data_IF_060352737532
#
_entry.id   IF_060352737532
#
_cell.length_a   1.000
_cell.length_b   1.000
_cell.length_c   1.000
_cell.angle_alpha   90.00
_cell.angle_beta   90.00
_cell.angle_gamma   90.00
#
_symmetry.space_group_name_H-M   'P 1'
#
loop_
_entity.id
_entity.type
_entity.pdbx_description
1 polymer ?
#
# COMPACT_ATOMS: atom_id res chain seq x y z
N UNK A 1 30.32 -30.08 -21.03
CA UNK A 1 31.40 -30.34 -19.82
C UNK A 1 31.72 -29.46 -18.73
N UNK A 2 30.85 -29.86 -18.02
CA UNK A 2 31.88 -29.72 -16.67
C UNK A 2 32.70 -28.67 -15.62
N UNK A 3 32.11 -27.66 -15.19
CA UNK A 3 32.42 -28.35 -13.60
C UNK A 3 34.10 -26.72 -13.11
N UNK A 4 34.07 -27.00 -12.31
CA UNK A 4 33.69 -26.14 -11.35
C UNK A 4 34.48 -25.53 -10.18
N UNK A 5 33.81 -25.02 -8.92
CA UNK A 5 34.12 -24.05 -8.03
C UNK A 5 35.14 -23.36 -7.63
N UNK A 6 34.59 -21.72 -7.18
CA UNK A 6 35.04 -21.85 -5.70
C UNK A 6 34.08 -20.54 -5.15
N UNK A 7 32.99 -20.96 -4.72
CA UNK A 7 32.14 -20.17 -3.42
C UNK A 7 32.84 -19.29 -2.27
N UNK A 8 32.60 -17.81 -1.78
CA UNK A 8 33.22 -17.55 -0.35
C UNK A 8 31.88 -18.14 0.41
N UNK A 9 32.06 -19.05 1.38
CA UNK A 9 31.16 -19.49 2.13
C UNK A 9 30.81 -18.02 3.31
N UNK A 10 29.46 -17.15 3.32
CA UNK A 10 28.98 -16.93 4.14
C UNK A 10 28.57 -17.09 5.19
N UNK A 11 29.43 -17.54 6.12
CA UNK A 11 28.56 -18.33 7.44
C UNK A 11 27.93 -17.04 8.17
N UNK A 12 26.31 -16.94 8.68
CA UNK A 12 25.57 -16.30 9.23
C UNK A 12 25.84 -16.75 10.39
N UNK A 13 26.62 -16.59 10.70
CA UNK A 13 27.41 -16.13 12.57
C UNK A 13 26.23 -15.65 13.28
N UNK A 14 25.10 -16.25 13.68
CA UNK A 14 24.19 -15.02 14.75
C UNK A 14 25.33 -14.71 15.28
N UNK A 15 25.48 -14.04 15.28
CA UNK A 15 26.59 -12.81 16.90
C UNK A 15 24.62 -12.20 17.57
N UNK A 16 24.82 -12.02 18.71
CA UNK A 16 24.48 -11.37 19.36
C UNK A 16 24.34 -10.16 19.10
N UNK A 17 23.79 -9.56 18.46
CA UNK A 17 23.35 -8.74 17.82
C UNK A 17 22.49 -7.96 19.12
N UNK A 18 23.09 -7.26 19.95
CA UNK A 18 22.58 -6.49 21.07
C UNK A 18 22.29 -5.18 20.35
N UNK A 19 20.43 -5.50 20.00
CA UNK A 19 20.37 -4.27 19.83
C UNK A 19 20.26 -3.23 21.22
N UNK A 20 21.19 -2.35 20.61
CA UNK A 20 22.28 -1.10 21.84
C UNK A 20 20.80 -0.32 22.06
N UNK A 21 20.05 -0.08 22.90
CA UNK A 21 18.76 0.41 23.26
C UNK A 21 18.92 2.10 23.06
N UNK A 22 20.48 2.01 22.59
CA UNK A 22 20.92 3.38 22.64
C UNK A 22 20.97 4.88 21.57
N UNK A 23 20.23 4.39 20.66
CA UNK A 23 19.53 5.57 19.74
C UNK A 23 18.30 6.54 20.11
N UNK A 24 17.65 5.57 20.85
CA UNK A 24 16.03 6.44 21.04
C UNK A 24 15.98 7.57 21.93
N UNK A 25 16.95 7.67 23.15
CA UNK A 25 17.10 8.85 23.81
C UNK A 25 17.59 10.26 22.89
N UNK A 26 18.86 9.88 22.53
CA UNK A 26 19.15 11.39 21.69
C UNK A 26 18.23 11.79 20.48
N UNK A 27 17.27 10.95 19.90
CA UNK A 27 16.30 11.43 19.03
C UNK A 27 14.96 12.46 20.12
N UNK A 28 14.59 11.71 21.29
CA UNK A 28 13.81 12.73 22.62
C UNK A 28 14.82 13.70 22.83
N UNK A 29 16.06 14.05 23.63
CA UNK A 29 16.47 14.91 23.68
C UNK A 29 16.96 16.60 22.27
N UNK A 30 17.06 15.51 21.27
CA UNK A 30 17.28 16.99 20.28
C UNK A 30 15.88 17.23 19.70
N UNK A 31 14.91 16.38 20.33
CA UNK A 31 13.43 16.91 20.14
C UNK A 31 13.24 18.18 20.79
N UNK A 32 13.48 18.03 22.21
CA UNK A 32 13.01 19.05 23.84
C UNK A 32 13.96 19.97 23.21
N UNK A 33 15.39 19.74 22.93
CA UNK A 33 16.43 20.99 23.02
C UNK A 33 15.86 21.55 21.28
N UNK A 34 15.47 21.37 20.24
CA UNK A 34 15.42 22.11 18.92
C UNK A 34 13.73 22.76 19.76
N UNK A 35 12.61 22.29 20.73
CA UNK A 35 11.73 23.28 20.81
C UNK A 35 12.41 24.45 21.57
N UNK A 36 13.01 24.32 22.29
CA UNK A 36 13.56 25.16 22.98
C UNK A 36 14.17 26.02 22.68
N UNK A 37 14.97 25.88 21.33
CA UNK A 37 15.15 26.65 20.38
C UNK A 37 14.58 27.51 19.45
N UNK A 38 13.45 27.19 19.05
CA UNK A 38 12.65 27.55 18.35
C UNK A 38 11.52 28.40 19.23
N UNK A 39 11.08 27.90 20.47
CA UNK A 39 10.66 28.99 20.94
C UNK A 39 11.35 30.15 21.63
N UNK A 40 12.78 30.10 22.09
CA UNK A 40 13.66 30.99 22.32
C UNK A 40 13.55 32.03 21.06
N UNK A 41 14.05 31.53 20.03
CA UNK A 41 14.09 32.09 18.67
C UNK A 41 12.32 33.08 18.05
N UNK A 42 11.40 32.70 18.54
CA UNK A 42 10.11 33.36 18.42
C UNK A 42 10.61 34.31 19.32
N UNK A 43 10.56 34.30 20.07
CA UNK A 43 10.76 35.42 21.25
C UNK A 43 11.71 36.24 21.21
N UNK A 44 12.57 36.14 20.70
CA UNK A 44 13.79 36.45 20.41
C UNK A 44 13.29 37.86 19.12
N UNK A 45 12.47 37.18 17.83
CA UNK A 45 12.45 37.76 17.01
C UNK A 45 10.85 38.85 17.15
N UNK A 46 9.95 38.12 18.25
CA UNK A 46 9.18 39.23 18.87
C UNK A 46 9.27 40.34 19.44
N UNK A 47 10.57 39.82 20.28
CA UNK A 47 11.24 41.09 20.42
C UNK A 47 12.09 42.03 20.25
N UNK A 48 12.77 41.80 19.13
CA UNK A 48 13.47 42.87 18.47
C UNK A 48 12.55 43.18 17.35
N UNK A 49 11.48 42.95 17.09
CA UNK A 49 10.41 43.77 16.08
C UNK A 49 9.18 44.84 17.06
N UNK A 50 9.49 44.33 18.43
CA UNK A 50 9.34 45.76 19.28
C UNK A 50 9.98 46.53 19.87
N UNK A 51 11.49 46.15 19.77
CA UNK A 51 12.33 47.02 20.02
C UNK A 51 13.23 48.22 19.22
N UNK A 52 13.27 47.57 17.56
CA UNK A 52 13.36 48.22 16.70
C UNK A 52 12.40 49.27 16.27
N UNK A 53 12.67 50.71 17.39
CA UNK A 53 11.88 51.79 16.60
C UNK A 53 12.74 51.78 15.38
N UNK A 54 11.98 52.58 14.35
CA UNK A 54 12.11 53.35 13.07
C UNK A 54 12.97 52.79 12.28
N UNK A 55 13.83 51.31 12.18
CA UNK A 55 14.29 50.56 11.24
C UNK A 55 13.55 49.69 10.26
N UNK A 56 12.87 50.11 9.67
CA UNK A 56 11.62 49.36 8.62
C UNK A 56 12.13 47.92 8.02
N UNK A 57 12.30 47.07 8.26
CA UNK A 57 12.19 45.37 8.09
C UNK A 57 10.68 45.29 7.43
N UNK A 58 10.79 44.83 6.08
CA UNK A 58 10.13 45.02 4.91
C UNK A 58 8.68 43.90 5.65
N UNK A 59 7.39 44.53 5.46
CA UNK A 59 6.14 43.89 6.11
C UNK A 59 6.35 42.27 5.51
N UNK A 60 6.69 42.17 4.06
CA UNK A 60 6.22 40.68 3.86
C UNK A 60 7.72 39.65 4.30
N UNK A 61 8.67 40.43 4.75
CA UNK A 61 9.53 39.61 5.75
C UNK A 61 9.60 39.53 7.02
N UNK A 62 8.69 40.43 7.29
CA UNK A 62 8.06 40.05 8.61
C UNK A 62 6.90 38.85 8.77
N UNK A 63 5.95 38.90 7.88
CA UNK A 63 5.42 38.01 7.73
C UNK A 63 5.60 36.57 7.26
N UNK A 64 6.42 36.69 6.46
CA UNK A 64 6.87 35.12 5.95
C UNK A 64 7.90 34.48 7.24
N UNK A 65 8.52 35.18 8.30
CA UNK A 65 9.40 35.04 9.41
C UNK A 65 8.50 34.36 10.53
N UNK A 66 6.94 34.91 10.31
CA UNK A 66 5.86 34.40 11.36
C UNK A 66 5.51 33.21 10.98
N UNK A 67 5.01 32.99 9.23
CA UNK A 67 4.81 31.98 8.83
C UNK A 67 5.70 30.25 9.18
N UNK A 68 7.05 30.88 8.89
CA UNK A 68 7.75 30.22 9.06
C UNK A 68 8.00 29.45 10.30
N UNK A 69 7.73 30.28 10.64
CA UNK A 69 8.32 30.27 12.52
C UNK A 69 6.84 29.35 13.13
N UNK A 70 5.82 29.61 12.58
CA UNK A 70 4.62 29.16 13.15
C UNK A 70 4.47 27.96 12.62
N UNK A 71 4.70 27.49 11.75
CA UNK A 71 4.72 26.17 10.77
C UNK A 71 5.65 25.47 11.32
N UNK A 72 7.05 25.93 11.66
CA UNK A 72 8.03 25.18 12.82
C UNK A 72 7.59 24.59 13.86
N UNK A 73 6.68 25.22 14.57
CA UNK A 73 6.23 24.88 15.79
C UNK A 73 5.71 24.27 15.62
N UNK A 74 4.52 24.06 15.08
CA UNK A 74 3.22 23.37 14.60
C UNK A 74 3.86 21.82 14.39
N UNK A 75 4.82 21.96 13.24
CA UNK A 75 5.65 20.46 12.94
C UNK A 75 6.56 19.88 14.04
N UNK A 76 7.09 20.86 14.95
CA UNK A 76 7.76 20.04 16.31
C UNK A 76 6.43 19.31 17.44
N UNK A 77 5.25 20.15 17.27
CA UNK A 77 4.32 19.64 18.40
C UNK A 77 3.46 18.43 17.97
N UNK A 78 3.12 18.62 16.53
CA UNK A 78 2.77 17.32 15.93
C UNK A 78 3.74 16.27 16.03
N UNK A 79 4.88 16.13 16.11
CA UNK A 79 6.04 15.62 16.47
C UNK A 79 6.53 14.86 17.97
N UNK A 80 6.01 15.77 18.73
CA UNK A 80 5.41 15.55 20.01
C UNK A 80 4.66 14.78 20.92
N UNK A 81 3.26 14.86 20.06
CA UNK A 81 2.28 14.25 19.92
C UNK A 81 2.49 13.02 19.25
N UNK A 82 3.22 13.02 18.46
CA UNK A 82 3.44 11.31 17.66
C UNK A 82 4.05 10.53 18.57
N UNK A 83 5.09 11.16 19.15
CA UNK A 83 5.94 10.38 20.60
C UNK A 83 5.36 10.33 21.32
N UNK A 84 4.39 10.98 22.53
CA UNK A 84 3.73 11.09 23.38
C UNK A 84 2.77 9.51 22.93
N UNK A 85 2.20 9.70 22.07
CA UNK A 85 0.79 8.57 21.35
C UNK A 85 1.50 7.44 20.62
N UNK A 86 2.84 7.39 20.50
CA UNK A 86 3.12 6.16 20.03
C UNK A 86 3.42 4.82 21.32
N UNK A 87 3.89 4.19 21.13
CA UNK A 87 3.61 2.43 22.05
C UNK A 87 4.97 2.39 22.54
N UNK A 88 5.77 3.45 21.55
CA UNK A 88 7.20 3.16 22.21
C UNK A 88 7.92 3.74 23.59
N UNK A 89 7.60 4.72 23.69
CA UNK A 89 8.03 5.61 25.21
C UNK A 89 7.63 3.96 26.27
N UNK A 90 6.28 3.82 26.33
CA UNK A 90 5.78 2.99 27.69
C UNK A 90 6.58 1.56 28.03
N UNK A 91 7.09 1.32 26.70
CA UNK A 91 7.95 0.41 26.65
C UNK A 91 9.84 0.17 27.12
N UNK A 92 9.68 1.29 26.37
CA UNK A 92 10.72 1.80 26.58
C UNK A 92 11.17 2.37 28.47
N UNK A 93 10.24 3.34 28.87
CA UNK A 93 10.02 3.27 30.81
C UNK A 93 9.64 2.27 31.38
N UNK A 94 8.91 1.43 30.69
CA UNK A 94 9.09 -0.03 31.51
C UNK A 94 9.96 -0.66 31.51
N UNK A 95 10.84 -0.92 30.52
CA UNK A 95 12.23 -1.79 30.61
C UNK A 95 13.36 -0.89 31.39
N UNK A 96 13.19 0.45 31.40
CA UNK A 96 14.08 1.04 32.57
C UNK A 96 13.91 1.43 34.16
N UNK A 97 12.34 0.95 34.08
CA UNK A 97 11.86 0.79 35.03
C UNK A 97 12.30 -0.44 35.83
N UNK A 98 12.81 -1.31 35.36
CA UNK A 98 12.58 -3.08 35.18
C UNK A 98 14.30 -3.14 35.73
N UNK A 99 15.23 -2.21 34.94
CA UNK A 99 16.67 -2.17 34.60
C UNK A 99 17.37 -1.71 35.91
N UNK A 100 16.99 -0.47 35.72
CA UNK A 100 17.64 0.44 36.75
C UNK A 100 17.44 0.12 38.48
N UNK A 101 16.05 -0.55 38.53
CA UNK A 101 15.73 -0.89 39.86
C UNK A 101 15.06 -0.18 40.65
N UNK A 102 13.76 -0.30 39.97
CA UNK A 102 12.64 0.19 40.52
C UNK A 102 12.21 2.18 41.25
N UNK A 103 12.80 2.86 40.43
CA UNK A 103 12.53 4.27 39.99
C UNK A 103 10.87 4.05 40.48
N UNK A 104 10.05 4.71 41.07
CA UNK A 104 8.61 4.53 41.01
C UNK A 104 7.95 6.02 40.01
N UNK A 105 8.68 6.77 40.25
CA UNK A 105 8.76 7.98 39.15
C UNK A 105 8.47 7.51 37.65
N UNK A 106 9.16 6.31 37.05
CA UNK A 106 8.99 6.20 35.77
C UNK A 106 8.00 5.48 35.41
N UNK A 107 7.84 4.17 36.21
CA UNK A 107 6.23 3.57 36.59
C UNK A 107 5.07 4.70 36.41
N UNK A 108 5.20 5.65 37.42
CA UNK A 108 3.91 6.60 37.46
C UNK A 108 3.83 7.55 35.76
N UNK A 109 5.29 7.72 35.30
CA UNK A 109 5.12 8.37 34.12
C UNK A 109 4.70 7.55 33.17
N UNK A 110 4.94 6.66 32.80
CA UNK A 110 4.71 5.61 31.82
C UNK A 110 3.28 5.10 31.95
N UNK A 111 2.88 5.05 33.45
CA UNK A 111 1.24 4.86 33.69
C UNK A 111 0.56 5.99 33.29
N UNK A 112 1.08 7.06 33.19
CA UNK A 112 0.33 8.43 33.20
C UNK A 112 0.16 8.69 31.40
N UNK A 113 1.05 8.38 30.53
CA UNK A 113 1.07 8.29 29.44
C UNK A 113 0.41 7.23 28.84
N UNK A 114 0.43 5.99 29.44
CA UNK A 114 -0.72 4.99 29.03
C UNK A 114 -2.57 5.43 29.02
N UNK A 115 -2.45 5.94 30.35
CA UNK A 115 -3.80 6.69 30.72
C UNK A 115 -4.22 7.50 29.70
N UNK A 116 -3.31 8.88 29.58
CA UNK A 116 -3.88 9.58 28.26
C UNK A 116 -4.14 8.99 27.24
N UNK A 117 -3.06 8.23 27.31
CA UNK A 117 -3.28 7.51 26.00
C UNK A 117 -4.64 6.51 25.56
N UNK A 118 -4.96 6.36 26.52
CA UNK A 118 -6.46 4.95 26.73
C UNK A 118 -7.89 6.10 26.72
N UNK A 119 -7.65 7.57 27.04
CA UNK A 119 -8.57 8.48 27.20
C UNK A 119 -8.35 8.81 25.71
N UNK A 120 -7.83 9.18 24.86
CA UNK A 120 -7.71 9.98 23.69
C UNK A 120 -7.84 8.95 22.67
N UNK A 121 -7.11 7.76 22.45
CA UNK A 121 -7.11 6.83 21.72
C UNK A 121 -7.89 5.43 21.95
N UNK A 122 -9.39 5.62 21.70
CA UNK A 122 -10.69 4.33 22.14
C UNK A 122 -9.63 2.91 21.39
N UNK A 123 -9.41 2.51 23.02
CA UNK A 123 -9.11 1.03 23.03
C UNK A 123 -9.98 0.20 22.03
N UNK A 124 -8.79 0.15 20.26
CA UNK A 124 -9.61 -0.81 19.38
C UNK A 124 -9.35 -2.16 20.25
N UNK A 125 -10.20 -2.57 20.90
CA UNK A 125 -10.16 -3.87 21.81
C UNK A 125 -9.85 -5.07 20.70
N UNK A 126 -9.67 -4.90 19.49
CA UNK A 126 -9.54 -6.34 18.51
C UNK A 126 -8.02 -6.18 17.51
N UNK A 127 -7.42 -4.72 17.98
CA UNK A 127 -5.96 -4.65 17.52
C UNK A 127 -5.31 -5.15 18.45
N UNK A 128 -4.65 -6.50 17.98
CA UNK A 128 -3.38 -7.31 18.40
C UNK A 128 -2.04 -6.01 18.24
N UNK A 129 -1.58 -5.86 19.44
CA UNK A 129 0.01 -4.72 19.60
C UNK A 129 0.60 -4.08 18.18
N UNK A 130 0.57 -4.72 16.93
CA UNK A 130 1.43 -4.74 15.94
C UNK A 130 0.84 -4.46 14.63
N UNK A 131 -0.68 -5.00 14.37
CA UNK A 131 -1.16 -4.24 13.24
C UNK A 131 -2.77 -3.49 13.15
N UNK A 132 -3.50 -2.62 12.59
CA UNK A 132 -4.77 -2.27 12.73
C UNK A 132 -5.97 -2.73 12.73
N UNK A 133 -5.32 -4.28 11.66
CA UNK A 133 -6.32 -5.40 11.36
C UNK A 133 -7.31 -4.31 10.03
N UNK A 134 -6.55 -3.06 9.11
CA UNK A 134 -7.05 -2.33 8.36
C UNK A 134 -6.20 -2.85 7.38
N UNK A 135 -6.36 -2.27 5.92
CA UNK A 135 -5.88 -2.73 4.76
C UNK A 135 -5.93 -0.98 3.73
N UNK A 136 -4.94 -0.39 3.45
CA UNK A 136 -5.36 1.12 2.49
C UNK A 136 -6.21 0.72 1.06
N UNK A 137 -6.87 1.14 0.58
CA UNK A 137 -8.17 1.42 -0.56
C UNK A 137 -7.73 2.62 -1.39
N UNK A 138 -7.65 2.18 -2.40
CA UNK A 138 -7.39 3.00 -3.64
C UNK A 138 -8.08 2.78 -4.84
N UNK A 139 -8.80 3.13 -5.42
CA UNK A 139 -9.99 2.73 -6.93
C UNK A 139 -9.42 4.00 -7.66
N UNK A 140 -8.95 3.80 -9.02
CA UNK A 140 -8.55 4.60 -10.16
C UNK A 140 -9.21 5.17 -10.83
N UNK A 141 -10.76 4.35 -11.01
CA UNK A 141 -11.68 5.28 -11.41
C UNK A 141 -12.36 6.20 -10.87
N UNK A 142 -12.93 5.73 -9.53
CA UNK A 142 -13.27 6.59 -8.50
C UNK A 142 -12.68 8.11 -8.36
N UNK A 143 -11.07 7.70 -8.25
CA UNK A 143 -10.05 8.96 -8.25
C UNK A 143 -10.29 10.01 -9.41
N UNK A 144 -10.52 8.92 -10.66
CA UNK A 144 -10.14 10.14 -11.74
C UNK A 144 -11.76 10.82 -12.09
N UNK A 145 -12.72 10.01 -11.72
CA UNK A 145 -14.06 10.85 -11.82
C UNK A 145 -14.37 12.08 -10.52
N UNK A 146 -14.04 11.58 -9.82
CA UNK A 146 -13.72 12.48 -8.67
C UNK A 146 -13.02 13.70 -8.71
N UNK A 147 -11.81 13.64 -9.05
CA UNK A 147 -10.75 14.53 -9.82
C UNK A 147 -11.28 15.70 -10.16
N UNK A 148 -12.17 15.36 -11.42
CA UNK A 148 -12.83 16.15 -12.39
C UNK A 148 -14.04 17.17 -11.29
N UNK A 149 -14.70 16.55 -10.95
CA UNK A 149 -15.56 17.43 -10.02
C UNK A 149 -15.75 18.12 -8.78
N UNK A 150 -13.88 17.48 -8.46
CA UNK A 150 -13.72 18.42 -6.86
C UNK A 150 -13.19 19.42 -6.94
N UNK A 151 -13.59 20.64 -6.64
CA UNK A 151 -12.74 21.70 -6.42
C UNK A 151 -11.63 21.83 -5.67
N UNK A 152 -11.13 21.38 -4.88
CA UNK A 152 -10.35 21.01 -4.19
C UNK A 152 -9.02 20.28 -5.01
N UNK A 153 -9.31 19.14 -5.53
CA UNK A 153 -8.22 19.06 -6.81
C UNK A 153 -8.13 20.16 -7.79
N UNK A 154 -8.52 20.91 -8.32
CA UNK A 154 -8.71 21.94 -9.23
C UNK A 154 -7.56 23.12 -8.11
N UNK A 155 -7.63 23.05 -7.21
CA UNK A 155 -6.85 23.75 -6.32
C UNK A 155 -5.65 23.41 -6.18
N UNK A 156 -5.67 22.03 -5.75
CA UNK A 156 -4.22 21.14 -5.99
C UNK A 156 -3.68 21.62 -6.92
N UNK A 157 -4.31 21.45 -8.21
CA UNK A 157 -3.51 21.24 -9.29
C UNK A 157 -3.14 22.93 -9.69
N UNK A 158 -3.48 23.34 -9.46
CA UNK A 158 -3.17 25.00 -9.08
C UNK A 158 -1.59 25.35 -8.47
N UNK A 159 -1.82 25.04 -7.50
CA UNK A 159 -1.02 24.73 -6.46
C UNK A 159 0.26 23.46 -6.54
N UNK A 160 0.26 22.84 -8.11
CA UNK A 160 1.21 21.97 -8.03
C UNK A 160 1.32 20.52 -7.54
N UNK A 161 -0.07 20.21 -6.56
CA UNK A 161 0.14 19.13 -5.36
C UNK A 161 -0.87 18.11 -5.95
N UNK A 162 -1.28 17.86 -7.04
CA UNK A 162 -2.40 17.70 -7.37
C UNK A 162 -2.08 16.07 -7.11
N UNK A 163 -1.04 15.75 -7.39
CA UNK A 163 -1.03 14.29 -7.44
C UNK A 163 -0.76 13.67 -5.68
N UNK A 164 -0.12 14.58 -4.82
CA UNK A 164 -0.01 14.45 -3.27
C UNK A 164 -1.61 14.40 -2.85
N UNK A 165 -2.62 15.33 -3.21
CA UNK A 165 -3.66 15.75 -2.62
C UNK A 165 -4.80 14.33 -3.23
N UNK A 166 -4.88 14.20 -4.45
CA UNK A 166 -5.91 13.10 -5.04
C UNK A 166 -5.55 11.66 -4.64
N UNK A 167 -4.07 11.59 -4.43
CA UNK A 167 -3.50 10.39 -4.12
C UNK A 167 -4.32 10.38 -2.45
N UNK A 168 -4.29 11.56 -1.84
CA UNK A 168 -4.06 11.66 -0.20
C UNK A 168 -6.07 11.81 0.39
N UNK A 169 -6.87 12.14 -0.70
CA UNK A 169 -8.15 12.33 -0.70
C UNK A 169 -9.07 10.78 -1.09
N UNK A 170 -8.16 10.54 -1.98
CA UNK A 170 -9.24 9.33 -2.64
C UNK A 170 -8.68 8.24 -2.23
N UNK A 171 -8.09 7.98 -1.13
CA UNK A 171 -7.49 6.74 0.12
C UNK A 171 -7.91 6.91 1.02
N UNK A 172 -8.86 5.31 1.07
CA UNK A 172 -9.13 5.25 2.61
C UNK A 172 -8.66 3.14 3.17
N UNK A 173 -9.39 3.53 4.21
CA UNK A 173 -8.77 2.07 4.85
C UNK A 173 -10.18 1.22 5.84
N UNK A 174 -9.94 -0.08 4.77
CA UNK A 174 -11.11 -0.74 5.87
C UNK A 174 -10.23 -1.63 6.21
N UNK A 175 -11.58 -2.57 7.03
CA UNK A 175 -10.80 -3.40 8.46
C UNK A 175 -10.82 -4.15 6.81
N UNK A 176 -9.99 -5.51 7.30
CA UNK A 176 -9.61 -6.94 6.81
C UNK A 176 -10.42 -8.03 7.02
N UNK A 177 -11.41 -8.23 6.08
CA UNK A 177 -12.37 -8.94 6.14
C UNK A 177 -12.15 -10.11 6.72
N UNK A 178 -13.06 -10.92 7.02
CA UNK A 178 -12.32 -12.87 7.30
C UNK A 178 -12.03 -13.39 5.79
N UNK A 179 -13.05 -12.81 4.89
CA UNK A 179 -13.11 -13.82 3.41
C UNK A 179 -11.31 -13.48 3.05
N UNK A 180 -10.78 -12.42 3.11
CA UNK A 180 -9.36 -11.90 2.70
C UNK A 180 -8.45 -12.95 3.49
N UNK A 181 -8.94 -12.78 4.54
CA UNK A 181 -7.64 -14.02 5.68
C UNK A 181 -7.81 -15.36 5.32
N UNK A 182 -9.00 -15.79 5.32
CA UNK A 182 -9.09 -17.45 4.54
C UNK A 182 -8.88 -17.42 3.15
N UNK A 183 -9.00 -16.41 1.89
CA UNK A 183 -8.40 -16.65 0.87
C UNK A 183 -7.01 -16.32 0.68
N UNK A 184 -6.04 -16.21 1.38
CA UNK A 184 -4.79 -15.41 1.61
C UNK A 184 -4.25 -17.02 1.70
N UNK A 185 -5.05 -17.47 3.42
CA UNK A 185 -4.30 -18.54 4.02
C UNK A 185 -4.63 -19.64 2.92
N UNK A 186 -5.95 -19.73 1.86
CA UNK A 186 -6.46 -21.01 1.23
C UNK A 186 -5.47 -20.91 -0.26
N UNK A 187 -5.06 -19.49 -0.61
CA UNK A 187 -4.29 -19.25 -1.24
C UNK A 187 -3.01 -19.67 -1.20
N UNK A 188 -2.10 -19.66 0.13
CA UNK A 188 -1.02 -20.33 0.37
C UNK A 188 -0.52 -21.75 0.91
N UNK A 189 -2.39 -22.00 1.38
CA UNK A 189 -2.36 -23.91 1.44
C UNK A 189 -2.37 -24.51 0.17
N UNK A 190 -3.47 -23.70 -1.00
CA UNK A 190 -3.47 -24.90 -1.96
C UNK A 190 -2.10 -24.83 -2.87
N UNK A 191 -1.38 -24.10 -2.71
CA UNK A 191 -0.12 -24.52 -3.31
C UNK A 191 1.01 -25.38 -2.37
N UNK A 192 0.15 -25.57 -1.52
CA UNK A 192 0.80 -26.55 -0.99
C UNK A 192 0.21 -28.31 -0.87
N UNK A 193 -1.52 -27.99 -1.48
CA UNK A 193 -2.07 -29.06 -1.12
C UNK A 193 -2.65 -29.60 -2.95
N UNK A 194 -2.03 -29.31 -4.03
CA UNK A 194 -1.67 -29.55 -5.24
C UNK A 194 -0.49 -30.88 -5.38
N UNK A 195 0.13 -30.90 -4.32
CA UNK A 195 1.39 -31.73 -3.24
C UNK A 195 0.65 -33.37 -3.51
N UNK A 196 -0.94 -33.65 -2.90
CA UNK A 196 -0.73 -35.11 -2.29
C UNK A 196 -1.68 -36.09 -3.36
N UNK A 197 -2.01 -35.57 -4.83
CA UNK A 197 -2.39 -36.17 -5.83
C UNK A 197 -1.35 -36.61 -6.80
N UNK A 198 -0.03 -36.24 -6.67
CA UNK A 198 1.15 -36.23 -7.53
C UNK A 198 1.69 -36.39 -6.56
N UNK A 199 1.71 -37.80 -6.07
CA UNK A 199 3.17 -38.14 -4.40
C UNK A 199 4.00 -39.12 -5.40
N UNK A 200 4.42 -38.97 -6.81
CA UNK A 200 5.05 -40.20 -7.30
C UNK A 200 6.25 -39.75 -7.88
N UNK A 201 6.45 -38.24 -8.17
CA UNK A 201 7.61 -37.80 -9.21
C UNK A 201 8.67 -36.84 -7.93
N UNK A 202 10.15 -37.47 -7.38
CA UNK A 202 10.81 -36.82 -6.58
C UNK A 202 11.37 -35.66 -7.39
N UNK A 203 10.94 -34.59 -7.27
CA UNK A 203 11.27 -32.87 -7.85
C UNK A 203 11.26 -32.35 -6.41
N UNK A 204 12.51 -31.51 -6.24
CA UNK A 204 12.66 -30.65 -5.63
C UNK A 204 11.51 -29.50 -4.41
N UNK A 205 11.41 -29.85 -3.52
CA UNK A 205 10.09 -28.60 -2.71
C UNK A 205 10.71 -27.77 -2.59
N UNK A 206 11.84 -26.93 -3.34
CA UNK A 206 12.11 -25.78 -3.11
C UNK A 206 12.24 -24.91 -4.46
N UNK A 207 11.87 -25.75 -5.54
CA UNK A 207 11.28 -25.02 -6.79
C UNK A 207 10.55 -24.38 -6.96
N UNK A 208 9.14 -25.14 -6.54
CA UNK A 208 7.71 -24.77 -5.96
C UNK A 208 7.31 -23.51 -5.47
N UNK A 209 8.10 -23.74 -3.73
CA UNK A 209 7.77 -22.24 -3.51
C UNK A 209 8.44 -21.18 -4.62
N UNK A 210 9.23 -21.18 -5.05
CA UNK A 210 9.76 -20.24 -5.71
C UNK A 210 9.14 -20.00 -6.87
N UNK A 211 8.46 -21.07 -7.30
CA UNK A 211 7.49 -20.70 -7.77
C UNK A 211 6.20 -19.95 -7.51
N UNK A 212 5.18 -19.96 -6.69
CA UNK A 212 4.35 -18.75 -5.88
C UNK A 212 5.05 -17.13 -5.84
N UNK A 213 5.98 -17.46 -5.81
CA UNK A 213 6.77 -16.41 -4.97
C UNK A 213 7.27 -15.29 -5.93
N UNK A 214 7.55 -15.92 -7.48
CA UNK A 214 7.81 -15.82 -9.07
C UNK A 214 7.25 -15.49 -9.73
N UNK A 215 5.74 -16.43 -9.11
CA UNK A 215 4.54 -16.18 -10.54
C UNK A 215 3.56 -15.45 -10.03
N UNK A 216 3.29 -14.41 -11.15
CA UNK A 216 2.73 -13.04 -10.56
C UNK A 216 1.02 -13.40 -10.94
N UNK A 217 0.61 -14.53 -11.05
CA UNK A 217 -0.58 -15.11 -10.98
C UNK A 217 -0.54 -16.14 -12.22
N UNK A 218 0.58 -16.53 -12.32
CA UNK A 218 0.67 -17.45 -14.00
C UNK A 218 0.55 -18.81 -13.31
N UNK A 219 0.77 -19.12 -12.27
CA UNK A 219 0.58 -20.80 -11.86
C UNK A 219 -1.32 -20.67 -12.06
N UNK A 220 -1.59 -19.63 -10.97
CA UNK A 220 -3.15 -19.48 -11.63
C UNK A 220 -3.65 -19.73 -12.52
N UNK A 221 -3.25 -19.04 -13.71
CA UNK A 221 -3.77 -18.96 -15.43
C UNK A 221 -3.43 -20.18 -15.70
N UNK A 222 -2.53 -21.04 -15.04
CA UNK A 222 -2.14 -22.56 -15.61
C UNK A 222 -3.26 -23.46 -15.27
N UNK A 223 -3.70 -23.54 -14.23
CA UNK A 223 -4.74 -24.40 -13.03
C UNK A 223 -5.63 -24.14 -13.73
N UNK A 224 -6.07 -23.12 -14.30
CA UNK A 224 -7.77 -22.38 -14.72
C UNK A 224 -7.63 -22.86 -16.64
N UNK A 225 -6.44 -23.18 -16.76
CA UNK A 225 -6.55 -23.83 -18.44
C UNK A 225 -6.21 -22.27 -19.32
N UNK A 226 -6.20 -20.80 -18.84
CA UNK A 226 -7.10 -19.89 -19.62
C UNK A 226 -5.29 -19.11 -19.56
N UNK A 227 -3.95 -19.62 -19.96
CA UNK A 227 -2.55 -19.29 -19.72
C UNK A 227 -2.62 -18.54 -20.92
N UNK A 228 -2.88 -18.72 -22.18
CA UNK A 228 -2.33 -18.39 -23.44
C UNK A 228 -2.51 -17.58 -23.73
N UNK A 229 -4.39 -17.47 -23.21
CA UNK A 229 -4.97 -15.91 -23.28
C UNK A 229 -4.75 -14.96 -22.43
N UNK A 230 -4.23 -14.87 -21.33
CA UNK A 230 -3.79 -14.19 -20.16
C UNK A 230 -2.76 -13.74 -19.64
N UNK A 231 -1.52 -14.68 -20.49
CA UNK A 231 -0.42 -14.78 -19.85
C UNK A 231 0.64 -13.35 -20.47
N UNK A 232 0.00 -12.81 -21.30
CA UNK A 232 0.61 -11.53 -21.66
C UNK A 232 0.06 -10.32 -20.22
N UNK A 233 -0.68 -10.47 -19.89
CA UNK A 233 -1.24 -9.35 -19.15
C UNK A 233 -0.59 -9.58 -17.37
N UNK A 234 0.10 -10.44 -17.27
CA UNK A 234 0.84 -10.65 -15.85
C UNK A 234 2.03 -11.28 -15.89
N UNK A 235 2.95 -10.82 -17.46
CA UNK A 235 4.20 -11.18 -17.33
C UNK A 235 4.73 -9.90 -17.85
N UNK A 236 3.71 -8.39 -17.58
CA UNK A 236 4.26 -7.60 -17.82
C UNK A 236 4.91 -6.45 -17.05
N UNK A 237 6.15 -5.50 -17.00
CA UNK A 237 6.01 -4.85 -15.72
C UNK A 237 5.38 -4.50 -14.54
N UNK A 238 5.58 -4.83 -13.45
CA UNK A 238 4.46 -5.37 -12.12
C UNK A 238 4.17 -4.22 -11.96
N UNK A 239 4.34 -3.11 -12.20
CA UNK A 239 3.56 -1.90 -11.73
C UNK A 239 2.70 -1.51 -12.69
N UNK A 240 2.61 -1.81 -14.25
CA UNK A 240 2.00 -2.00 -15.28
C UNK A 240 0.82 -3.47 -15.31
N UNK A 241 1.27 -4.20 -14.85
CA UNK A 241 -0.10 -5.50 -14.53
C UNK A 241 -0.85 -4.79 -13.83
N UNK A 242 -0.33 -4.78 -12.49
CA UNK A 242 -1.25 -3.80 -11.43
C UNK A 242 -2.81 -2.92 -11.62
N UNK A 243 -1.33 -2.09 -12.71
CA UNK A 243 -3.13 -1.22 -13.22
C UNK A 243 -3.65 -1.77 -14.56
N UNK A 244 -3.46 -2.47 -14.99
CA UNK A 244 -3.79 -3.19 -16.14
C UNK A 244 -5.27 -4.25 -15.30
N UNK A 245 -4.57 -4.97 -14.40
CA UNK A 245 -5.60 -5.96 -13.51
C UNK A 245 -6.39 -4.74 -13.04
N UNK A 246 -6.57 -3.78 -12.47
CA UNK A 246 -7.09 -2.50 -11.01
C UNK A 246 -8.07 -2.52 -12.15
N UNK A 247 -7.99 -1.72 -13.24
CA UNK A 247 -9.31 -1.36 -13.96
C UNK A 247 -10.24 -2.44 -14.63
N UNK A 248 -9.56 -3.45 -15.29
CA UNK A 248 -10.47 -4.83 -16.12
C UNK A 248 -11.12 -5.37 -14.58
N UNK A 249 -10.26 -5.31 -13.53
CA UNK A 249 -11.46 -6.23 -12.41
C UNK A 249 -12.25 -5.31 -12.17
N UNK A 250 -11.90 -3.92 -11.77
CA UNK A 250 -13.47 -3.21 -11.57
C UNK A 250 -14.88 -3.37 -12.72
N UNK A 251 -14.26 -2.72 -14.19
CA UNK A 251 -14.86 -3.12 -15.31
C UNK A 251 -15.62 -4.57 -15.08
N UNK A 252 -14.83 -5.79 -15.48
CA UNK A 252 -15.59 -6.73 -14.45
C UNK A 252 -16.34 -6.93 -13.69
N UNK A 253 -16.03 -6.49 -12.02
CA UNK A 253 -17.09 -6.46 -10.84
C UNK A 253 -17.93 -5.68 -11.85
N UNK A 254 -17.98 -4.32 -12.11
CA UNK A 254 -19.48 -3.80 -12.37
C UNK A 254 -20.53 -4.62 -13.61
N UNK A 255 -19.93 -5.48 -14.84
CA UNK A 255 -20.53 -6.01 -15.35
C UNK A 255 -21.04 -7.04 -14.85
N UNK A 256 -20.51 -7.89 -13.83
CA UNK A 256 -20.85 -8.97 -12.95
C UNK A 256 -21.82 -8.64 -12.05
N UNK A 257 -22.10 -7.45 -11.64
CA UNK A 257 -23.40 -6.91 -10.61
C UNK A 257 -24.72 -7.18 -12.01
N UNK A 258 -24.45 -6.40 -13.28
CA UNK A 258 -25.41 -5.91 -14.07
C UNK A 258 -26.05 -7.15 -14.48
N UNK A 259 -25.50 -8.68 -14.51
CA UNK A 259 -25.84 -9.65 -15.06
C UNK A 259 -27.00 -10.18 -14.12
N UNK A 260 -27.04 -9.11 -12.42
CA UNK A 260 -28.62 -9.40 -12.14
C UNK A 260 -29.48 -10.88 -11.51
N UNK A 261 -28.76 -12.14 -11.54
CA UNK A 261 -28.71 -12.91 -10.91
C UNK A 261 -28.86 -13.15 -9.39
N UNK A 262 -30.15 -13.56 -8.90
CA UNK A 262 -29.49 -13.90 -7.04
C UNK A 262 -28.07 -14.48 -7.15
N UNK A 263 -27.38 -13.67 -6.94
CA UNK A 263 -25.40 -13.75 -6.77
C UNK A 263 -25.98 -14.76 -5.81
N UNK A 264 -25.06 -16.15 -5.03
CA UNK A 264 -25.19 -17.23 -4.08
C UNK A 264 -24.15 -15.68 -2.86
N UNK A 265 -24.52 -15.62 -1.35
CA UNK A 265 -24.03 -15.34 -0.64
C UNK A 265 -22.31 -14.99 -0.66
N UNK A 266 -22.04 -16.32 -1.04
CA UNK A 266 -20.23 -16.34 -1.26
C UNK A 266 -19.66 -15.74 -2.34
N UNK A 267 -20.61 -15.84 -3.35
CA UNK A 267 -19.99 -15.26 -4.84
C UNK A 267 -20.36 -13.38 -4.43
N UNK A 268 -21.02 -12.87 -3.68
CA UNK A 268 -20.89 -11.16 -3.38
C UNK A 268 -19.72 -11.17 -2.25
N UNK A 269 -19.19 -12.02 -1.04
CA UNK A 269 -18.72 -11.93 -0.16
C UNK A 269 -16.94 -12.13 -0.88
N UNK A 270 -16.57 -13.10 -2.23
CA UNK A 270 -15.80 -12.91 -2.98
C UNK A 270 -15.11 -11.83 -4.16
N UNK A 271 -16.92 -11.20 -4.43
CA UNK A 271 -16.38 -10.01 -5.44
C UNK A 271 -15.84 -8.84 -4.29
N UNK A 272 -16.64 -8.42 -3.61
CA UNK A 272 -15.93 -7.71 -2.28
C UNK A 272 -14.54 -7.62 -1.81
N UNK A 273 -14.04 -9.10 -1.62
CA UNK A 273 -12.74 -9.44 -1.19
C UNK A 273 -11.87 -8.89 -2.12
N UNK A 274 -12.07 -9.43 -3.39
CA UNK A 274 -11.53 -9.39 -4.91
C UNK A 274 -11.15 -7.75 -4.84
N UNK A 275 -12.53 -6.90 -5.29
CA UNK A 275 -12.07 -5.33 -5.04
C UNK A 275 -11.37 -5.48 -3.94
N UNK A 276 -11.37 -5.66 -2.85
CA UNK A 276 -10.54 -4.88 -1.71
C UNK A 276 -9.09 -5.47 -1.79
N UNK A 277 -8.60 -6.29 -2.53
CA UNK A 277 -7.20 -6.93 -2.16
C UNK A 277 -6.87 -5.82 -3.78
N UNK A 278 -7.90 -5.59 -5.01
CA UNK A 278 -7.32 -5.11 -6.24
C UNK A 278 -7.20 -3.25 -5.76
N UNK A 279 -7.99 -2.84 -4.99
CA UNK A 279 -7.67 -1.54 -4.50
C UNK A 279 -6.47 -1.52 -3.44
N UNK A 280 -6.24 -2.07 -2.73
CA UNK A 280 -5.20 -2.39 -1.90
C UNK A 280 -4.39 -2.80 -2.62
N UNK A 281 -3.43 -3.49 -3.96
CA UNK A 281 -2.46 -3.04 -4.60
C UNK A 281 -2.52 -2.05 -5.17
N UNK A 282 -3.09 -1.60 -5.84
CA UNK A 282 -3.53 0.00 -6.50
C UNK A 282 -2.91 1.01 -5.52
N UNK A 283 -3.30 0.86 -4.11
CA UNK A 283 -3.04 1.75 -2.80
C UNK A 283 -1.44 1.76 -2.93
N UNK A 284 -0.84 0.04 -3.23
CA UNK A 284 0.91 0.27 -2.46
C UNK A 284 1.34 0.86 -3.51
N UNK A 285 0.79 0.71 -4.75
CA UNK A 285 1.25 1.32 -6.05
C UNK A 285 1.62 3.01 -6.14
N UNK A 286 0.07 3.79 -5.67
CA UNK A 286 0.25 4.77 -5.76
C UNK A 286 0.79 5.65 -4.21
N UNK A 287 0.87 4.58 -2.73
CA UNK A 287 1.13 5.55 -2.08
C UNK A 287 2.39 4.62 -1.34
N UNK A 288 2.56 3.28 -1.65
CA UNK A 288 3.43 2.59 -0.98
C UNK A 288 4.59 1.70 -1.96
N UNK A 289 5.07 2.46 -2.74
CA UNK A 289 5.62 1.82 -4.05
C UNK A 289 6.97 1.14 -3.40
N UNK A 290 7.69 1.90 -2.36
CA UNK A 290 8.67 1.25 -1.83
C UNK A 290 8.28 0.18 -0.85
N UNK A 291 6.97 -0.33 -0.92
CA UNK A 291 6.71 -2.02 -0.29
C UNK A 291 7.07 -2.96 -1.36
N UNK A 292 6.62 -2.51 -3.10
CA UNK A 292 6.53 -3.24 -4.05
C UNK A 292 7.96 -3.81 -4.21
N UNK A 293 7.95 -5.02 -4.80
CA UNK A 293 9.28 -5.36 -5.69
C UNK A 293 10.63 -3.96 -6.31
N UNK A 294 11.64 -3.72 -6.18
CA UNK A 294 12.09 -2.85 -6.45
C UNK A 294 12.57 -2.13 -7.79
N UNK A 295 11.90 -2.54 -8.80
CA UNK A 295 11.79 -2.20 -10.02
C UNK A 295 10.79 -1.56 -10.19
N UNK A 296 9.64 -1.37 -9.09
CA UNK A 296 7.83 -1.24 -9.08
C UNK A 296 8.20 0.48 -9.40
N UNK A 297 8.06 1.53 -9.74
CA UNK A 297 7.67 2.92 -9.77
C UNK A 297 6.25 2.90 -10.12
N UNK A 298 5.58 4.38 -10.18
CA UNK A 298 5.03 4.77 -9.78
C UNK A 298 4.44 5.97 -11.16
N UNK A 299 5.32 5.60 -12.42
CA UNK A 299 5.02 5.60 -13.62
C UNK A 299 3.94 5.26 -14.05
N UNK A 300 3.96 4.22 -14.15
CA UNK A 300 2.58 3.87 -15.30
C UNK A 300 1.22 4.00 -14.68
N UNK A 301 1.13 4.11 -13.34
CA UNK A 301 0.28 4.81 -12.79
C UNK A 301 -0.11 6.24 -13.14
N UNK A 302 0.48 7.38 -12.78
CA UNK A 302 0.65 8.20 -12.81
C UNK A 302 0.21 8.26 -14.60
N UNK A 303 0.65 7.88 -15.59
CA UNK A 303 -0.09 7.69 -17.36
C UNK A 303 -0.69 7.62 -17.06
N UNK A 304 -1.16 6.38 -16.90
CA UNK A 304 -2.87 5.89 -16.81
C UNK A 304 -3.58 7.07 -16.22
N UNK A 305 -3.67 7.73 -14.96
CA UNK A 305 -4.25 8.86 -14.36
C UNK A 305 -4.59 9.78 -15.50
N UNK A 306 -3.64 10.16 -16.10
CA UNK A 306 -3.56 11.52 -17.00
C UNK A 306 -4.32 10.72 -18.08
N UNK A 307 -3.97 10.00 -18.86
CA UNK A 307 -4.88 9.39 -20.06
C UNK A 307 -6.46 9.28 -19.58
N UNK A 308 -6.87 8.66 -18.16
CA UNK A 308 -7.89 8.54 -17.82
C UNK A 308 -8.67 9.92 -18.00
N UNK A 309 -7.93 10.91 -17.38
CA UNK A 309 -8.51 12.35 -16.99
C UNK A 309 -8.63 13.13 -17.84
N UNK A 310 -8.15 12.62 -19.17
CA UNK A 310 -7.75 13.24 -20.46
C UNK A 310 -9.36 12.65 -21.40
N UNK A 311 -9.95 11.97 -20.87
CA UNK A 311 -11.22 11.23 -21.50
C UNK A 311 -12.45 12.08 -21.43
N UNK A 312 -13.65 12.42 -22.20
CA UNK A 312 -14.61 12.65 -21.89
C UNK A 312 -15.78 11.83 -20.88
N UNK A 313 -15.86 11.79 -19.35
CA UNK A 313 -17.09 11.16 -18.78
C UNK A 313 -17.64 11.99 -17.67
N UNK A 314 -18.53 11.35 -16.92
CA UNK A 314 -18.88 12.21 -15.69
C UNK A 314 -19.25 11.24 -14.79
N UNK A 315 -19.21 9.91 -14.98
CA UNK A 315 -19.21 8.76 -13.84
C UNK A 315 -18.65 7.57 -14.29
N UNK A 316 -18.38 7.18 -12.94
CA UNK A 316 -17.68 5.56 -13.23
C UNK A 316 -18.35 4.76 -13.97
N UNK A 317 -19.88 4.65 -14.88
CA UNK A 317 -20.01 3.69 -15.24
C UNK A 317 -19.97 4.28 -16.58
N UNK A 318 -20.19 5.51 -17.06
CA UNK A 318 -19.74 6.38 -18.21
C UNK A 318 -18.47 5.75 -18.77
N UNK A 319 -17.24 6.03 -17.64
CA UNK A 319 -16.01 5.47 -18.25
C UNK A 319 -15.58 4.24 -18.03
N UNK A 320 -16.45 3.17 -17.56
CA UNK A 320 -16.72 1.62 -17.89
C UNK A 320 -17.02 1.24 -19.21
N UNK A 321 -18.18 2.04 -19.76
CA UNK A 321 -18.46 1.69 -21.06
C UNK A 321 -18.11 2.38 -22.03
N UNK A 322 -17.28 3.44 -21.91
CA UNK A 322 -16.37 4.17 -23.16
C UNK A 322 -15.26 2.75 -23.08
N UNK A 323 -14.59 2.32 -21.59
CA UNK A 323 -13.34 1.65 -22.14
C UNK A 323 -14.04 -0.14 -22.80
N UNK A 324 -14.98 0.02 -22.51
CA UNK A 324 -15.51 -1.19 -23.09
C UNK A 324 -16.04 -1.19 -24.56
N UNK A 325 -16.37 -0.16 -24.69
CA UNK A 325 -16.70 0.69 -26.31
C UNK A 325 -15.61 0.71 -27.08
N UNK A 326 -16.05 -0.06 -28.67
CA UNK A 326 -14.42 -0.21 -29.61
C UNK A 326 -14.36 1.69 -29.81
N UNK A 327 -15.60 2.72 -29.67
CA UNK A 327 -15.45 3.97 -29.62
C UNK A 327 -14.42 5.18 -28.81
N UNK A 328 -13.76 4.72 -27.91
CA UNK A 328 -12.96 5.55 -27.48
C UNK A 328 -12.05 6.23 -27.82
N UNK A 329 -11.38 6.33 -28.89
CA UNK A 329 -10.78 7.13 -29.87
C UNK A 329 -11.67 8.74 -30.30
N UNK A 330 -12.85 8.55 -30.16
CA UNK A 330 -13.64 9.33 -30.56
C UNK A 330 -14.36 10.59 -29.72
N UNK A 331 -13.42 10.83 -28.23
CA UNK A 331 -14.23 11.31 -27.37
C UNK A 331 -13.25 12.09 -26.41
N UNK A 332 -11.96 12.09 -26.98
CA UNK A 332 -10.58 12.87 -26.32
C UNK A 332 -10.67 14.54 -27.16
N UNK A 333 -9.81 15.19 -26.66
CA UNK A 333 -9.50 16.83 -27.14
C UNK A 333 -8.51 15.92 -28.25
N UNK A 334 -8.60 17.11 -29.50
CA UNK A 334 -7.60 16.23 -30.98
C UNK A 334 -5.73 16.39 -30.69
N UNK A 335 -5.19 17.46 -29.43
CA UNK A 335 -3.87 17.23 -28.93
C UNK A 335 -3.96 15.95 -27.63
N UNK A 336 -4.68 15.72 -27.28
CA UNK A 336 -4.54 14.93 -26.07
C UNK A 336 -5.36 13.32 -26.98
N UNK A 337 -5.34 12.94 -28.05
CA UNK A 337 -5.86 12.09 -28.53
C UNK A 337 -4.63 11.36 -28.89
N UNK A 338 -3.67 12.02 -29.74
CA UNK A 338 -2.19 11.28 -29.91
C UNK A 338 -1.65 10.70 -28.48
N UNK A 339 -1.62 10.80 -27.56
CA UNK A 339 -0.93 10.51 -26.31
C UNK A 339 -1.99 9.13 -25.81
N UNK A 340 -3.38 9.23 -26.03
CA UNK A 340 -4.10 8.05 -25.67
C UNK A 340 -4.34 6.75 -26.42
N UNK A 341 -4.09 7.48 -27.67
CA UNK A 341 -3.65 6.69 -29.02
C UNK A 341 -2.71 5.31 -28.66
N UNK A 342 -1.33 6.13 -28.26
CA UNK A 342 0.01 5.28 -27.98
C UNK A 342 -0.30 4.84 -26.90
N UNK A 343 -1.13 4.78 -25.84
CA UNK A 343 -0.94 4.01 -24.49
C UNK A 343 -0.98 2.45 -24.85
N UNK A 344 0.14 1.55 -24.94
CA UNK A 344 0.06 0.41 -24.88
C UNK A 344 -0.52 -0.01 -23.31
N UNK A 345 -0.53 0.58 -22.14
CA UNK A 345 -1.35 -0.25 -20.98
C UNK A 345 -2.89 0.36 -20.88
N UNK A 346 -3.83 1.15 -21.58
CA UNK A 346 -4.25 1.44 -22.31
C UNK A 346 -5.30 0.28 -22.96
N UNK A 347 -4.65 -0.18 -24.10
CA UNK A 347 -5.26 -1.13 -24.73
C UNK A 347 -4.55 -2.17 -23.73
N UNK A 348 -3.95 -2.73 -23.46
CA UNK A 348 -3.97 -3.77 -22.63
C UNK A 348 -5.21 -4.15 -21.73
N UNK A 349 -5.54 -2.64 -20.58
CA UNK A 349 -7.04 -2.86 -20.29
C UNK A 349 -8.14 -3.26 -20.45
N UNK A 350 -8.27 -2.69 -21.95
CA UNK A 350 -9.07 -3.08 -22.89
C UNK A 350 -9.15 -4.41 -22.99
N UNK A 351 -8.31 -4.93 -23.75
CA UNK A 351 -8.05 -6.08 -24.19
C UNK A 351 -8.01 -7.17 -23.47
N UNK A 352 -7.62 -7.36 -21.92
CA UNK A 352 -7.87 -8.05 -21.05
C UNK A 352 -9.44 -7.52 -20.29
N UNK A 353 -10.21 -6.30 -20.15
CA UNK A 353 -11.44 -6.46 -19.65
C UNK A 353 -12.34 -7.23 -20.65
N UNK A 354 -12.07 -7.04 -21.90
CA UNK A 354 -12.86 -7.89 -23.03
C UNK A 354 -13.22 -9.75 -22.97
N UNK A 355 -11.52 -10.15 -22.36
CA UNK A 355 -11.00 -11.43 -22.01
C UNK A 355 -11.60 -11.60 -20.66
N UNK A 356 -12.01 -11.12 -19.59
CA UNK A 356 -12.59 -11.32 -18.90
C UNK A 356 -14.42 -10.90 -18.79
N UNK A 357 -14.54 -10.18 -19.72
CA UNK A 357 -16.29 -9.82 -20.10
C UNK A 357 -16.97 -10.59 -20.98
N UNK A 358 -15.92 -11.33 -21.99
CA UNK A 358 -16.18 -12.26 -23.17
C UNK A 358 -17.61 -12.71 -23.38
N UNK A 359 -18.29 -13.25 -24.17
CA UNK A 359 -19.19 -14.13 -24.44
C UNK A 359 -18.92 -15.72 -23.93
N UNK A 360 -17.38 -16.22 -24.05
CA UNK A 360 -17.41 -17.55 -23.49
C UNK A 360 -17.39 -17.76 -22.08
N UNK A 361 -17.89 -16.45 -21.30
CA UNK A 361 -17.90 -16.43 -19.80
C UNK A 361 -19.30 -17.30 -19.35
N UNK A 362 -18.92 -18.47 -19.60
CA UNK A 362 -20.43 -19.54 -19.35
C UNK A 362 -20.76 -19.38 -17.47
N UNK A 363 -19.75 -18.95 -17.03
CA UNK A 363 -19.60 -19.13 -15.84
C UNK A 363 -18.79 -17.85 -14.82
N UNK A 364 -19.29 -16.91 -14.92
CA UNK A 364 -19.10 -15.75 -14.16
C UNK A 364 -18.24 -15.67 -12.81
N UNK A 365 -19.22 -16.75 -11.57
CA UNK A 365 -18.35 -16.99 -10.53
C UNK A 365 -17.01 -18.22 -10.16
N UNK A 366 -17.22 -18.18 -11.61
CA UNK A 366 -15.82 -19.18 -11.69
C UNK A 366 -14.61 -18.16 -12.11
N UNK A 367 -15.01 -17.19 -13.20
CA UNK A 367 -13.86 -16.52 -13.87
C UNK A 367 -13.61 -15.04 -12.41
N UNK A 368 -15.01 -14.94 -11.38
CA UNK A 368 -14.35 -13.92 -10.50
C UNK A 368 -13.78 -15.05 -9.15
N UNK A 369 -13.44 -16.17 -9.23
CA UNK A 369 -12.60 -16.97 -8.12
C UNK A 369 -11.43 -16.85 -9.04
N UNK A 370 -10.71 -16.96 -10.35
CA UNK A 370 -9.51 -17.08 -10.94
C UNK A 370 -9.02 -15.65 -10.78
N UNK A 371 -9.69 -14.28 -10.82
CA UNK A 371 -9.46 -13.01 -10.76
C UNK A 371 -8.74 -13.19 -9.42
N UNK A 372 -9.76 -13.09 -8.14
CA UNK A 372 -9.66 -13.50 -7.37
C UNK A 372 -7.92 -13.98 -6.46
N UNK A 373 -7.56 -14.83 -7.43
CA UNK A 373 -6.52 -16.23 -6.97
C UNK A 373 -5.46 -15.49 -7.48
N UNK A 374 -5.27 -14.90 -9.07
CA UNK A 374 -4.49 -13.62 -9.62
C UNK A 374 -3.98 -12.91 -8.42
N UNK A 375 -4.87 -12.15 -8.00
CA UNK A 375 -4.47 -11.09 -6.75
C UNK A 375 -3.97 -11.67 -5.79
N UNK A 376 -4.34 -12.35 -5.24
CA UNK A 376 -3.37 -13.03 -3.58
C UNK A 376 -2.26 -13.87 -4.55
N UNK A 377 -2.00 -14.17 -5.49
CA UNK A 377 -0.69 -14.58 -5.99
C UNK A 377 0.03 -13.55 -6.59
N UNK A 378 -0.55 -12.70 -6.94
CA UNK A 378 0.45 -10.73 -7.15
C UNK A 378 0.54 -10.19 -5.48
N UNK A 379 -0.05 -10.81 -4.57
CA UNK A 379 -0.39 -10.40 -2.71
C UNK A 379 1.00 -11.42 -2.74
N UNK A 380 1.32 -12.07 -3.16
CA UNK A 380 2.21 -13.23 -2.36
C UNK A 380 3.71 -12.77 -2.99
N UNK A 381 3.10 -12.50 -3.98
CA UNK A 381 4.54 -12.21 -4.66
C UNK A 381 5.24 -10.88 -4.29
N UNK A 382 4.59 -9.93 -4.21
CA UNK A 382 4.61 -8.41 -4.03
C UNK A 382 5.24 -8.11 -2.51
N UNK A 383 4.71 -9.06 -1.64
CA UNK A 383 5.36 -9.42 -0.11
C UNK A 383 6.11 -10.40 0.04
N UNK A 384 6.60 -11.39 -0.67
CA UNK A 384 7.78 -11.64 -0.67
C UNK A 384 9.04 -10.72 -1.12
N UNK A 385 8.54 -10.64 -2.44
CA UNK A 385 9.80 -9.71 -3.00
C UNK A 385 9.74 -7.86 -2.20
N UNK A 386 9.33 -7.74 -1.25
CA UNK A 386 9.49 -6.50 -0.72
C UNK A 386 10.36 -6.41 0.34
N UNK A 387 11.80 -5.02 0.45
CA UNK A 387 12.87 -5.54 0.61
C UNK A 387 12.26 -5.64 2.24
N UNK A 388 13.00 -6.39 3.63
CA UNK A 388 13.10 -6.17 4.63
C UNK A 388 13.40 -4.92 5.30
N UNK A 389 13.74 -4.05 5.11
CA UNK A 389 14.12 -2.79 5.36
C UNK A 389 13.04 -2.20 5.30
N UNK A 390 12.02 -2.21 3.83
CA UNK A 390 10.74 -1.59 3.92
C UNK A 390 9.16 -2.20 4.65
N UNK A 391 9.45 -3.51 5.03
CA UNK A 391 8.94 -4.63 5.79
C UNK A 391 9.05 -3.57 7.20
N UNK A 392 10.17 -3.51 7.93
CA UNK A 392 10.72 -2.72 8.92
C UNK A 392 9.89 -1.85 9.06
N UNK A 393 10.09 -1.02 7.98
CA UNK A 393 9.62 0.95 8.24
C UNK A 393 8.17 0.34 8.46
N UNK A 394 7.38 -0.13 7.76
CA UNK A 394 6.29 -0.17 7.85
C UNK A 394 5.94 -0.60 9.11
N UNK A 395 6.47 -1.26 9.67
CA UNK A 395 5.98 -2.57 11.16
C UNK A 395 6.12 -1.16 12.25
N UNK A 396 6.77 0.01 12.09
CA UNK A 396 7.30 0.65 13.11
C UNK A 396 6.15 1.89 12.78
N UNK A 397 5.38 1.80 11.84
CA UNK A 397 4.05 2.87 11.56
C UNK A 397 2.73 1.91 11.90
N UNK A 398 2.59 0.75 11.88
CA UNK A 398 1.46 0.19 12.54
C UNK A 398 0.82 -0.77 11.74
N UNK A 399 2.06 -1.76 10.85
CA UNK A 399 2.01 -2.73 10.41
C UNK A 399 1.17 -2.84 8.93
N UNK A 400 1.26 -4.09 8.36
CA UNK A 400 1.01 -3.73 6.82
C UNK A 400 0.18 -5.49 6.67
N UNK A 401 -0.84 -5.46 5.50
CA UNK A 401 -1.23 -6.52 5.65
C UNK A 401 0.31 -7.41 4.24
N UNK A 402 0.95 -6.51 3.68
CA UNK A 402 1.93 -7.37 2.70
C UNK A 402 2.81 -7.77 3.64
N UNK A 403 3.43 -7.44 4.99
CA UNK A 403 3.76 -7.62 6.03
C UNK A 403 3.20 -9.26 6.60
N UNK A 404 2.08 -9.24 6.64
CA UNK A 404 1.49 -10.38 7.33
C UNK A 404 1.44 -11.23 6.38
N UNK A 405 1.23 -11.33 4.88
CA UNK A 405 1.30 -12.07 3.59
C UNK A 405 3.20 -12.67 4.14
N UNK A 406 3.78 -11.57 3.64
CA UNK A 406 4.90 -12.43 4.14
C UNK A 406 5.42 -13.19 4.54
N UNK A 407 4.97 -13.08 6.18
CA UNK A 407 5.29 -13.75 7.15
C UNK A 407 4.79 -15.03 6.79
N UNK A 408 3.28 -14.84 6.42
CA UNK A 408 2.53 -16.42 6.43
C UNK A 408 3.15 -17.34 5.38
N UNK A 409 3.91 -16.57 4.21
CA UNK A 409 4.34 -17.43 2.65
C UNK A 409 5.98 -17.84 3.47
N UNK A 410 6.57 -17.29 4.35
CA UNK A 410 7.81 -17.35 4.74
C UNK A 410 7.81 -18.52 6.27
N UNK A 411 6.73 -18.85 6.93
CA UNK A 411 6.31 -19.27 8.19
C UNK A 411 6.39 -20.83 7.63
N UNK A 412 4.99 -20.90 6.28
CA UNK A 412 4.51 -22.28 5.55
C UNK A 412 5.78 -22.36 5.04
N UNK A 413 7.10 -21.51 4.39
CA UNK A 413 8.04 -22.37 3.99
C UNK A 413 8.73 -23.11 4.97
N UNK A 414 8.81 -22.68 5.70
CA UNK A 414 9.77 -23.26 6.64
C UNK A 414 9.27 -24.18 7.76
N UNK A 415 7.88 -24.44 7.85
CA UNK A 415 7.66 -25.30 8.49
C UNK A 415 7.62 -26.69 8.05
N UNK A 416 7.63 -26.58 6.25
CA UNK A 416 7.63 -27.51 5.66
C UNK A 416 9.35 -28.16 5.47
N UNK A 417 10.41 -27.55 6.31
CA UNK A 417 12.01 -28.24 6.08
C UNK A 417 12.21 -28.38 6.74
N UNK A 418 11.38 -28.49 8.28
CA UNK A 418 11.48 -29.79 9.27
C UNK A 418 10.45 -30.16 9.10
#
# INVERSE_FOLDING_TARGET
>A
MMCILRAPSFRFAPGPQKLRTGPAWYGICIRVISQLFTAVAFMLFHRSGLSAGDHHYNRTDVVITYVLLGGAVMLEMVSVLRTLFSRWPSITLGKMAYEEGRCHMWVRLACAIGTIRRLILPERAGSRWWWSNSIGQHNMIDMCVGSKANLGSKIACWMGIEDWWNTRVYSSSIPVSITIKEAVLEQVASSLRGRVDEYFIQKSVGEDLEHIINSRGLQVLHKWGVYERLIEFVNMEFDQSIVVWHIATDIYLHWHKDQGKAVADDVHRLAEATQAISNYMLFLLAKRPYMLPGSVGRTRYVDMCYSLIGMKYSTAKELVSLLTSSNWLQVSDSSKQVVISDNRTLHAVIDLARELTGVESSRPAVELKMIAQVWLEMLCYAGYRCSGYSHAKQLSNGGELLTVVALVVEYHRRNIMY
#
